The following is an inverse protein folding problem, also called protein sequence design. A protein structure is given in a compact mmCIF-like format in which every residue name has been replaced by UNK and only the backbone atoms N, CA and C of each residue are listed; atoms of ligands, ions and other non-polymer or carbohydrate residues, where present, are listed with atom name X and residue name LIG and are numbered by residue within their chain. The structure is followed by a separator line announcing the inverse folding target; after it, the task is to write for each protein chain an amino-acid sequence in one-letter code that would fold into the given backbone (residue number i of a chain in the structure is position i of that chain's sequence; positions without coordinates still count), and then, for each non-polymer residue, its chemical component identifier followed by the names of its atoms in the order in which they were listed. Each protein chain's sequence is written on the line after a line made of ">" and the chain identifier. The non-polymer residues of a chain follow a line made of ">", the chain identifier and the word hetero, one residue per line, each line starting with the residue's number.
data_IF_650724283587
#
_entry.id   IF_650724283587
#
_cell.length_a   1.000
_cell.length_b   1.000
_cell.length_c   1.000
_cell.angle_alpha   90.00
_cell.angle_beta   90.00
_cell.angle_gamma   90.00
#
_symmetry.space_group_name_H-M   'P 1'
#
loop_
_entity.id
_entity.type
_entity.pdbx_description
1 polymer ?
#
# COMPACT_ATOMS: atom_id res chain seq x y z
N UNK A 1 9.74 61.29 15.82
CA UNK A 1 9.92 60.08 15.20
C UNK A 1 10.11 58.71 15.92
N UNK A 2 9.29 57.68 15.53
CA UNK A 2 9.50 56.73 16.33
C UNK A 2 10.03 55.56 15.27
N UNK A 3 11.31 55.20 15.97
CA UNK A 3 11.66 54.00 14.96
C UNK A 3 11.01 53.04 15.02
N UNK A 4 10.32 52.21 14.01
CA UNK A 4 9.75 51.12 14.00
C UNK A 4 10.67 49.96 13.86
N UNK A 5 11.21 48.75 15.05
CA UNK A 5 12.17 47.85 15.05
C UNK A 5 11.56 46.84 14.44
N UNK A 6 12.17 46.69 13.28
CA UNK A 6 11.91 45.82 12.05
C UNK A 6 12.15 44.18 13.17
N UNK A 7 10.87 43.62 13.61
CA UNK A 7 11.20 41.71 13.80
C UNK A 7 11.42 41.28 12.86
N UNK A 8 12.55 40.81 12.85
CA UNK A 8 13.45 39.89 12.46
C UNK A 8 12.24 38.58 12.18
N UNK A 9 11.66 38.25 10.52
CA UNK A 9 10.77 37.44 10.90
C UNK A 9 11.43 36.55 10.79
N UNK A 10 11.20 35.23 11.20
CA UNK A 10 11.52 33.67 11.00
C UNK A 10 12.02 33.53 9.55
N UNK A 11 13.26 32.68 9.06
CA UNK A 11 13.72 32.84 7.83
C UNK A 11 12.72 31.61 7.50
N UNK A 12 12.07 31.34 6.01
CA UNK A 12 11.71 30.25 5.40
C UNK A 12 11.85 28.87 5.93
N UNK A 13 12.96 28.79 5.90
CA UNK A 13 14.18 27.65 6.46
C UNK A 13 13.41 27.23 8.07
N UNK A 14 13.44 28.06 9.33
CA UNK A 14 13.30 28.58 10.38
C UNK A 14 11.76 27.80 10.29
N UNK A 15 10.86 28.18 9.62
CA UNK A 15 9.64 28.01 9.69
C UNK A 15 9.44 26.43 9.34
N UNK A 16 10.43 26.10 8.22
CA UNK A 16 9.84 24.82 7.93
C UNK A 16 10.28 23.98 8.64
N UNK A 17 11.49 24.04 9.62
CA UNK A 17 12.27 23.14 10.59
C UNK A 17 10.89 23.53 12.10
N UNK A 18 10.34 23.83 11.90
CA UNK A 18 9.76 24.32 13.13
C UNK A 18 8.48 23.11 12.96
N UNK A 19 7.81 23.39 11.82
CA UNK A 19 6.65 22.75 11.37
C UNK A 19 6.99 21.00 11.08
N UNK A 20 8.27 20.78 10.99
CA UNK A 20 8.98 19.21 10.87
C UNK A 20 9.03 18.86 11.92
N UNK A 21 9.35 19.41 13.09
CA UNK A 21 9.68 18.83 14.82
C UNK A 21 8.98 18.79 14.88
N UNK A 22 7.61 19.47 15.20
CA UNK A 22 5.89 19.82 15.63
C UNK A 22 5.20 18.65 15.14
N UNK A 23 5.60 17.89 13.95
CA UNK A 23 4.82 16.93 13.00
C UNK A 23 5.95 15.67 12.85
N UNK A 24 6.49 15.86 14.03
CA UNK A 24 8.14 14.44 13.52
C UNK A 24 7.09 12.93 12.99
N UNK A 25 6.14 12.47 13.94
CA UNK A 25 5.19 11.39 13.62
C UNK A 25 4.75 11.19 12.15
N UNK A 26 4.88 12.15 11.61
CA UNK A 26 3.98 12.38 10.62
C UNK A 26 4.41 12.42 9.01
N UNK A 27 6.21 12.36 9.48
CA UNK A 27 7.12 11.78 8.47
C UNK A 27 7.59 10.85 8.04
N UNK A 28 7.55 10.47 6.32
CA UNK A 28 8.62 9.15 6.31
C UNK A 28 9.57 9.54 6.58
N UNK A 29 10.39 8.17 7.19
CA UNK A 29 11.65 7.67 7.01
C UNK A 29 12.25 7.86 5.57
N UNK A 30 12.88 8.43 5.29
CA UNK A 30 13.67 8.13 4.08
C UNK A 30 14.57 7.73 4.04
N UNK A 31 15.41 7.27 5.47
CA UNK A 31 16.75 6.52 5.72
C UNK A 31 16.74 4.85 5.93
N UNK A 32 15.58 4.65 6.28
CA UNK A 32 15.22 3.21 6.45
C UNK A 32 16.14 2.49 5.12
N UNK A 33 16.60 1.70 4.85
CA UNK A 33 17.14 0.66 3.72
C UNK A 33 15.86 -0.14 3.52
N UNK A 34 15.30 -0.47 2.58
CA UNK A 34 14.39 -1.09 1.86
C UNK A 34 15.11 -2.20 1.40
N UNK A 35 15.18 -3.52 2.44
CA UNK A 35 16.46 -4.35 2.18
C UNK A 35 15.61 -5.36 1.19
N UNK A 36 14.69 -5.32 0.30
CA UNK A 36 13.87 -6.37 0.11
C UNK A 36 13.45 -6.16 -1.39
N UNK A 37 13.40 -6.67 -2.25
CA UNK A 37 12.48 -6.87 -3.57
C UNK A 37 11.67 -8.17 -3.72
N UNK A 38 10.21 -7.99 -4.30
CA UNK A 38 9.82 -9.20 -4.95
C UNK A 38 9.47 -8.79 -5.58
N UNK A 39 9.80 -10.31 -6.25
CA UNK A 39 9.81 -10.52 -8.02
C UNK A 39 8.38 -10.67 -8.94
N UNK A 40 8.14 -10.48 -9.64
CA UNK A 40 6.89 -10.41 -10.31
C UNK A 40 6.92 -11.62 -11.21
N UNK A 41 7.44 -12.85 -11.00
CA UNK A 41 7.56 -14.29 -11.44
C UNK A 41 8.09 -14.12 -13.07
N UNK A 42 8.84 -12.72 -13.72
CA UNK A 42 8.83 -12.64 -15.14
C UNK A 42 10.41 -12.46 -15.23
N UNK A 43 11.11 -12.82 -15.59
CA UNK A 43 12.54 -12.51 -15.72
C UNK A 43 12.79 -11.02 -16.11
N UNK A 44 12.12 -11.13 -17.30
CA UNK A 44 12.47 -10.00 -18.06
C UNK A 44 11.31 -8.38 -17.18
N UNK A 45 10.64 -8.67 -16.66
CA UNK A 45 9.44 -7.53 -16.00
C UNK A 45 10.86 -7.39 -14.60
N UNK A 46 11.32 -8.35 -14.02
CA UNK A 46 12.07 -8.22 -13.15
C UNK A 46 13.42 -7.14 -13.46
N UNK A 47 14.13 -7.84 -14.65
CA UNK A 47 15.38 -6.65 -14.71
C UNK A 47 14.91 -5.46 -15.11
N UNK A 48 13.59 -5.19 -15.93
CA UNK A 48 13.28 -3.82 -16.17
C UNK A 48 12.73 -2.74 -14.72
N UNK A 49 12.40 -3.98 -13.93
CA UNK A 49 11.85 -3.24 -12.26
C UNK A 49 13.28 -3.35 -11.75
N UNK A 50 14.37 -3.74 -12.06
CA UNK A 50 15.54 -3.69 -11.01
C UNK A 50 15.80 -4.53 -9.89
N UNK A 51 15.08 -5.84 -10.42
CA UNK A 51 15.22 -7.29 -9.09
C UNK A 51 13.67 -7.17 -9.00
N UNK A 52 12.50 -6.77 -9.21
CA UNK A 52 11.06 -6.55 -8.61
C UNK A 52 10.76 -5.33 -7.90
N UNK A 53 9.06 -5.50 -7.52
CA UNK A 53 9.10 -4.53 -6.33
C UNK A 53 9.83 -4.27 -5.36
N UNK A 54 9.38 -2.80 -4.71
CA UNK A 54 10.28 -3.07 -3.00
C UNK A 54 9.00 -2.16 -2.55
N UNK A 55 9.08 -2.20 -0.70
CA UNK A 55 8.22 -1.82 -0.11
C UNK A 55 8.16 -0.20 -0.86
N UNK A 56 6.89 -0.17 -0.88
CA UNK A 56 6.04 1.29 -1.22
C UNK A 56 4.84 0.93 -1.89
N UNK A 57 4.37 1.92 -2.80
CA UNK A 57 2.82 2.15 -3.24
C UNK A 57 3.36 1.59 -4.60
N UNK A 58 2.81 0.41 -5.31
CA UNK A 58 2.74 0.24 -6.61
C UNK A 58 1.25 0.23 -7.10
N UNK A 59 1.36 1.60 -8.53
CA UNK A 59 -0.14 1.34 -8.90
C UNK A 59 0.01 0.37 -10.32
N UNK A 60 -0.94 -0.17 -10.49
CA UNK A 60 -1.32 -1.28 -12.36
C UNK A 60 -2.12 -0.45 -12.76
N UNK A 61 -2.27 -0.34 -14.01
CA UNK A 61 -3.07 0.56 -14.73
C UNK A 61 -2.80 -0.29 -16.34
N UNK A 62 -3.89 -0.29 -16.60
CA UNK A 62 -4.53 -0.92 -18.19
C UNK A 62 -5.89 -1.34 -18.33
N UNK A 63 -5.90 -1.65 -19.57
CA UNK A 63 -7.53 -1.94 -20.15
C UNK A 63 -8.07 -3.10 -19.00
N UNK A 64 -9.54 -3.13 -19.49
CA UNK A 64 -9.79 -4.34 -18.35
C UNK A 64 -9.80 -5.48 -19.18
N UNK A 65 -9.64 -6.38 -18.46
CA UNK A 65 -8.66 -7.67 -18.30
C UNK A 65 -7.55 -7.96 -19.19
N UNK A 66 -6.96 -6.71 -18.78
CA UNK A 66 -5.30 -6.58 -19.07
C UNK A 66 -4.55 -7.22 -18.45
N UNK A 67 -4.55 -7.99 -17.27
CA UNK A 67 -4.17 -9.18 -16.43
C UNK A 67 -3.68 -8.36 -15.54
N UNK A 68 -4.13 -7.28 -14.62
CA UNK A 68 -3.69 -6.73 -13.86
C UNK A 68 -3.85 -7.23 -12.59
N UNK A 69 -4.89 -7.85 -12.22
CA UNK A 69 -5.26 -8.78 -10.72
C UNK A 69 -4.39 -10.16 -11.07
N UNK A 70 -3.92 -10.75 -12.27
CA UNK A 70 -3.06 -11.68 -12.72
C UNK A 70 -1.79 -11.50 -12.36
N UNK A 71 -1.32 -10.14 -12.68
CA UNK A 71 -0.09 -9.75 -12.16
C UNK A 71 0.50 -9.57 -10.60
N UNK A 72 -0.59 -8.80 -10.06
CA UNK A 72 -0.74 -8.68 -8.80
C UNK A 72 -0.87 -10.01 -7.74
N UNK A 73 -1.32 -10.65 -8.25
CA UNK A 73 -1.40 -12.29 -7.79
C UNK A 73 -0.27 -13.11 -7.90
N UNK A 74 0.56 -12.75 -8.93
CA UNK A 74 2.51 -13.27 -9.26
C UNK A 74 2.66 -12.33 -8.04
N UNK A 75 2.89 -11.45 -7.54
CA UNK A 75 3.69 -10.78 -6.55
C UNK A 75 3.42 -11.26 -5.17
N UNK A 76 1.88 -11.28 -5.12
CA UNK A 76 1.29 -12.06 -3.49
C UNK A 76 2.10 -13.58 -3.69
N UNK A 77 2.28 -13.67 -4.30
CA UNK A 77 2.43 -15.59 -4.48
C UNK A 77 3.98 -15.19 -4.20
N UNK A 78 4.93 -14.75 -4.69
CA UNK A 78 6.44 -14.68 -4.48
C UNK A 78 6.58 -13.76 -2.88
N UNK A 79 5.55 -13.09 -2.70
CA UNK A 79 5.63 -11.97 -1.32
C UNK A 79 5.34 -13.59 -0.10
N UNK A 80 4.72 -14.23 -0.58
CA UNK A 80 4.24 -14.96 0.46
C UNK A 80 5.27 -16.28 0.75
N UNK A 81 6.18 -16.39 -0.07
CA UNK A 81 7.47 -17.20 0.23
C UNK A 81 8.62 -15.94 1.02
N UNK A 82 8.20 -14.67 1.77
CA UNK A 82 9.20 -14.64 2.48
C UNK A 82 8.66 -14.74 3.85
N UNK A 83 9.54 -15.21 4.71
CA UNK A 83 9.78 -14.88 5.82
C UNK A 83 8.63 -13.97 7.04
N UNK A 84 7.36 -14.00 7.84
CA UNK A 84 6.61 -13.54 8.62
C UNK A 84 6.09 -12.24 7.70
N UNK A 85 5.34 -12.90 6.22
CA UNK A 85 4.96 -12.34 5.21
C UNK A 85 3.09 -12.24 5.18
N UNK A 86 2.35 -11.55 5.29
CA UNK A 86 1.15 -11.88 4.82
C UNK A 86 0.50 -10.67 3.56
N UNK A 87 -0.56 -11.87 3.06
CA UNK A 87 -0.96 -10.85 2.16
C UNK A 87 -2.58 -10.58 2.29
N UNK A 88 -3.14 -9.30 2.19
CA UNK A 88 -4.23 -8.85 2.30
C UNK A 88 -4.76 -8.18 1.40
N UNK A 89 -6.22 -9.10 0.69
CA UNK A 89 -6.83 -8.64 -0.74
C UNK A 89 -7.93 -8.23 -0.15
N UNK A 90 -7.98 -6.93 -0.57
CA UNK A 90 -9.08 -5.79 -0.57
C UNK A 90 -9.71 -6.17 -1.72
N UNK A 91 -11.07 -6.27 -1.66
CA UNK A 91 -11.93 -7.17 -2.72
C UNK A 91 -13.17 -5.41 -2.60
N UNK A 92 -12.64 -4.83 -3.39
CA UNK A 92 -13.73 -3.33 -3.35
C UNK A 92 -15.20 -3.76 -4.55
N UNK A 93 -14.12 -4.79 -5.35
CA UNK A 93 -15.44 -5.33 -6.44
C UNK A 93 -14.57 -6.22 -7.60
N UNK A 94 -15.14 -6.56 -8.12
CA UNK A 94 -15.04 -7.68 -8.89
C UNK A 94 -14.70 -9.49 -8.80
N UNK A 95 -14.50 -10.36 -9.45
CA UNK A 95 -14.30 -11.57 -8.89
C UNK A 95 -12.83 -12.11 -9.27
N UNK A 96 -12.82 -12.33 -8.01
CA UNK A 96 -11.85 -13.13 -7.13
C UNK A 96 -12.24 -14.66 -7.38
N UNK A 97 -11.81 -15.37 -8.15
CA UNK A 97 -12.48 -16.85 -8.26
C UNK A 97 -11.37 -17.37 -7.25
N UNK A 98 -12.11 -18.38 -7.19
CA UNK A 98 -11.35 -19.83 -5.98
C UNK A 98 -10.28 -20.41 -7.18
N UNK A 99 -10.65 -20.83 -8.61
CA UNK A 99 -10.19 -21.12 -9.65
C UNK A 99 -8.78 -20.11 -9.97
N UNK A 100 -9.22 -18.98 -9.60
CA UNK A 100 -8.01 -17.89 -10.17
C UNK A 100 -6.79 -18.00 -9.41
N UNK A 101 -7.27 -18.25 -8.04
CA UNK A 101 -6.26 -17.93 -7.19
C UNK A 101 -5.73 -19.46 -6.89
N UNK A 102 -5.85 -20.75 -7.24
CA UNK A 102 -5.83 -21.35 -6.94
C UNK A 102 -4.84 -22.06 -8.78
N UNK A 103 -5.04 -21.45 -9.71
CA UNK A 103 -3.87 -21.44 -10.92
C UNK A 103 -3.22 -20.30 -10.64
N UNK A 104 -3.21 -19.33 -9.73
CA UNK A 104 -2.17 -18.43 -9.61
C UNK A 104 -0.81 -19.21 -8.42
N UNK A 105 -1.40 -19.90 -8.22
CA UNK A 105 -0.82 -20.76 -6.79
C UNK A 105 0.08 -19.75 -5.58
N UNK A 106 -1.44 -19.12 -5.19
CA UNK A 106 -1.17 -18.65 -4.31
C UNK A 106 -1.64 -19.82 -2.58
N UNK A 107 -1.09 -19.40 -1.93
CA UNK A 107 -1.45 -19.97 -0.53
C UNK A 107 -2.37 -19.32 0.28
N UNK A 108 -3.93 -19.88 0.34
CA UNK A 108 -4.59 -19.76 0.98
C UNK A 108 -5.19 -20.06 1.96
N UNK A 109 -3.81 -20.35 3.14
CA UNK A 109 -3.94 -20.35 4.33
C UNK A 109 -4.00 -19.12 5.33
N UNK A 110 -4.77 -19.23 6.19
CA UNK A 110 -5.10 -18.34 7.27
C UNK A 110 -4.18 -17.68 7.67
N UNK A 111 -2.74 -18.05 7.93
CA UNK A 111 -1.47 -17.61 8.02
C UNK A 111 -0.80 -16.47 7.09
N UNK A 112 -1.48 -16.80 6.07
CA UNK A 112 -0.87 -16.02 4.84
C UNK A 112 -1.63 -15.15 3.33
N UNK A 113 -3.12 -15.77 3.51
CA UNK A 113 -3.82 -14.90 2.91
C UNK A 113 -4.83 -14.38 4.15
N UNK A 114 -5.81 -13.28 3.58
CA UNK A 114 -6.77 -12.87 3.96
C UNK A 114 -7.46 -11.92 2.96
N UNK A 115 -8.63 -12.42 2.91
CA UNK A 115 -9.54 -11.31 2.11
C UNK A 115 -10.66 -10.61 3.45
N UNK A 116 -9.95 -8.81 3.04
CA UNK A 116 -11.20 -7.79 3.14
C UNK A 116 -12.16 -7.68 2.31
N UNK A 117 -12.90 -7.58 2.38
CA UNK A 117 -14.42 -7.29 1.53
C UNK A 117 -14.97 -6.06 1.97
N UNK A 118 -14.82 -5.02 1.21
CA UNK A 118 -15.12 -3.74 1.62
C UNK A 118 -15.20 -2.57 0.58
N UNK A 119 -15.93 -1.95 -0.01
CA UNK A 119 -16.10 -0.56 -0.77
C UNK A 119 -15.87 0.75 -0.18
N UNK A 120 -15.74 0.60 1.25
CA UNK A 120 -16.16 1.75 1.59
C UNK A 120 -14.17 2.29 1.93
N UNK A 121 -13.83 3.37 1.52
CA UNK A 121 -12.67 4.08 1.38
C UNK A 121 -11.86 4.38 2.70
N UNK A 122 -12.80 5.04 3.63
CA UNK A 122 -12.02 4.99 4.93
C UNK A 122 -12.64 3.79 5.53
N UNK A 123 -13.36 2.95 5.27
CA UNK A 123 -13.01 1.79 6.08
C UNK A 123 -11.99 0.79 5.87
N UNK A 124 -11.79 0.82 4.83
CA UNK A 124 -10.23 0.37 3.82
C UNK A 124 -9.19 1.04 4.39
N UNK A 125 -8.70 2.48 4.76
CA UNK A 125 -7.62 2.47 5.11
C UNK A 125 -7.22 2.68 6.71
N UNK A 126 -8.35 2.57 7.35
CA UNK A 126 -8.49 2.39 8.82
C UNK A 126 -8.20 1.02 9.12
N UNK A 127 -8.40 -0.01 8.57
CA UNK A 127 -8.48 -0.98 8.11
C UNK A 127 -6.57 -1.61 8.86
N UNK A 128 -6.22 -0.68 7.23
CA UNK A 128 -4.51 -0.95 7.02
C UNK A 128 -3.65 -0.28 7.61
N UNK A 129 -4.14 1.11 8.50
CA UNK A 129 -3.81 1.61 9.39
C UNK A 129 -3.54 0.75 10.86
N UNK A 130 -4.64 0.34 11.27
CA UNK A 130 -4.59 -0.68 12.66
C UNK A 130 -3.78 -1.59 12.05
N UNK A 131 -4.24 -2.74 10.96
CA UNK A 131 -2.74 -3.60 10.93
C UNK A 131 -1.24 -2.95 10.84
N UNK A 132 -0.89 -1.91 11.06
CA UNK A 132 0.26 -1.49 10.21
C UNK A 132 0.51 -1.05 11.75
N UNK A 133 -0.01 -0.39 12.74
CA UNK A 133 -0.04 0.40 14.02
C UNK A 133 0.12 -0.49 14.80
N UNK A 134 -0.74 -1.96 14.98
CA UNK A 134 -0.68 -2.90 15.94
C UNK A 134 -0.27 -4.04 15.29
N UNK A 135 1.63 -3.95 15.53
CA UNK A 135 2.01 -5.08 14.05
C UNK A 135 3.33 -5.92 15.66
N UNK A 136 2.82 -6.48 16.54
CA UNK A 136 3.95 -7.03 17.81
C UNK A 136 4.36 -8.10 17.00
N UNK A 137 3.95 -8.64 15.85
CA UNK A 137 4.93 -9.65 15.38
C UNK A 137 5.68 -8.99 14.00
N UNK A 138 6.17 -7.89 14.26
CA UNK A 138 6.57 -7.30 12.62
C UNK A 138 6.82 -8.31 11.41
N UNK A 139 5.59 -8.74 11.18
CA UNK A 139 4.86 -8.95 9.94
C UNK A 139 5.08 -8.14 9.18
N UNK A 140 5.40 -8.44 7.72
CA UNK A 140 5.33 -8.09 6.26
C UNK A 140 4.16 -7.78 5.39
N UNK A 141 3.45 -7.06 5.35
CA UNK A 141 2.05 -6.68 4.89
C UNK A 141 2.05 -6.64 3.43
N UNK A 142 1.68 -7.30 2.03
CA UNK A 142 1.77 -6.54 1.26
C UNK A 142 -0.26 -6.39 1.32
N UNK A 143 -0.80 -5.24 0.95
CA UNK A 143 -1.69 -5.12 0.64
C UNK A 143 -2.27 -4.90 -0.77
N UNK A 144 -3.58 -5.39 -1.28
CA UNK A 144 -3.51 -5.70 -2.73
C UNK A 144 -5.13 -4.56 -2.75
N UNK A 145 -5.02 -3.74 -3.72
CA UNK A 145 -6.63 -3.23 -3.40
C UNK A 145 -7.15 -3.16 -4.87
N UNK A 146 -7.97 -3.91 -4.74
CA UNK A 146 -8.86 -4.77 -6.54
C UNK A 146 -10.21 -4.62 -6.81
N UNK A 147 -10.84 -3.09 -7.10
CA UNK A 147 -9.74 -2.09 -7.67
C UNK A 147 -10.42 -0.57 -6.86
N UNK A 148 -9.23 0.53 -6.65
CA UNK A 148 -9.37 1.94 -5.99
C UNK A 148 -10.46 2.54 -6.69
N UNK A 149 -10.93 2.38 -7.88
CA UNK A 149 -11.75 3.02 -8.68
C UNK A 149 -13.14 2.54 -8.15
N UNK A 150 -13.46 1.51 -7.99
CA UNK A 150 -14.56 0.61 -6.95
C UNK A 150 -14.78 1.52 -5.64
N UNK A 151 -13.73 1.78 -4.57
CA UNK A 151 -13.75 3.02 -3.46
C UNK A 151 -14.60 3.76 -3.37
N UNK A 152 -15.64 3.85 -2.37
CA UNK A 152 -16.49 5.14 -2.74
C UNK A 152 -16.31 5.84 -0.68
N UNK A 153 -16.09 7.06 -1.00
CA UNK A 153 -16.35 7.58 0.39
C UNK A 153 -17.81 7.26 1.00
N UNK A 154 -17.67 7.23 2.77
CA UNK A 154 -18.69 6.69 3.22
C UNK A 154 -19.64 8.22 3.06
N UNK A 155 -20.52 7.56 3.06
CA UNK A 155 -22.32 8.53 2.82
C UNK A 155 -22.42 8.49 1.64
N UNK A 156 -21.98 8.15 0.40
CA UNK A 156 -22.41 7.69 -0.85
C UNK A 156 -23.41 6.45 -1.23
N UNK A 157 -24.32 6.94 -0.81
CA UNK A 157 -25.22 5.67 -1.14
C UNK A 157 -26.45 6.26 -2.23
N UNK A 158 -25.74 5.07 -3.63
CA UNK A 158 -27.41 5.64 -4.79
C UNK A 158 -27.79 4.58 -4.47
N UNK A 159 -29.16 5.45 -3.98
CA UNK A 159 -30.25 4.94 -4.26
C UNK A 159 -30.64 4.23 -5.24
N UNK A 160 -30.73 3.49 -6.31
CA UNK A 160 -31.72 2.88 -6.95
C UNK A 160 -32.73 2.06 -6.59
#
# INVERSE_FOLDING_TARGET
>A
MKKKTKTEGASPLDQIGAYLKQHSGDHYNFEEERTYTVSSGSLLLDIEMGGGIKPGIVRASGVTEGGKTSCALSFARNFQKMDNSMVIYIKSEGRLSKDMMERSGIDTSEEKWFVYKSNVYESVIDFMRELVANNPTDTRYMFIIDSMDALKKDGFRFSY
#
